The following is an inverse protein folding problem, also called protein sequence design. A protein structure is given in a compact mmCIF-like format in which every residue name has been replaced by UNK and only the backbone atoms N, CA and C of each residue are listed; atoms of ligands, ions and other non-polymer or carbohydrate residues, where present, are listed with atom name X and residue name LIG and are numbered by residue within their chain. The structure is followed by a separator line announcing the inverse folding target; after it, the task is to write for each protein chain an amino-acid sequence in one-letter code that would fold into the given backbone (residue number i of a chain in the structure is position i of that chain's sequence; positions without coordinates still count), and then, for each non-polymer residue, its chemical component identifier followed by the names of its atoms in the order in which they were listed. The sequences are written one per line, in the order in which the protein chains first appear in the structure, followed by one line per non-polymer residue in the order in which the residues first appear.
data_IF_681069345441
#
_entry.id   IF_681069345441
#
_cell.length_a   1.000
_cell.length_b   1.000
_cell.length_c   1.000
_cell.angle_alpha   90.00
_cell.angle_beta   90.00
_cell.angle_gamma   90.00
#
_symmetry.space_group_name_H-M   'P 1'
#
loop_
_entity.id
_entity.type
_entity.pdbx_description
1 polymer ?
#
# COMPACT_ATOMS: atom_id res chain seq x y z
N UNK A 1 7.65 63.61 2.15
CA UNK A 1 8.05 62.73 0.65
C UNK A 1 8.11 61.29 1.06
N UNK A 2 8.04 60.64 -0.40
CA UNK A 2 7.95 58.92 -0.13
C UNK A 2 9.01 58.19 0.30
N UNK A 3 8.84 57.24 1.09
CA UNK A 3 10.50 56.63 0.80
C UNK A 3 10.97 55.89 -0.59
N UNK A 4 11.90 56.27 -0.63
CA UNK A 4 12.64 55.63 -1.83
C UNK A 4 12.67 54.31 -1.74
N UNK A 5 11.75 53.53 -2.70
CA UNK A 5 11.94 51.88 -3.01
C UNK A 5 13.67 51.74 -3.66
N UNK A 6 14.31 50.51 -2.38
CA UNK A 6 15.52 50.85 -2.92
C UNK A 6 15.36 49.77 -4.28
N UNK A 7 16.82 49.19 -5.20
CA UNK A 7 16.36 49.16 -6.37
C UNK A 7 16.62 47.06 -6.03
N UNK A 8 15.45 46.66 -6.74
CA UNK A 8 15.24 44.95 -6.45
C UNK A 8 16.55 44.66 -6.88
N UNK A 9 17.65 43.77 -6.13
CA UNK A 9 18.55 42.91 -6.68
C UNK A 9 18.24 41.92 -7.74
N UNK A 10 18.96 42.44 -8.82
CA UNK A 10 18.40 41.31 -10.04
C UNK A 10 19.03 39.68 -9.59
N UNK A 11 18.49 39.01 -9.88
CA UNK A 11 18.36 37.57 -9.77
C UNK A 11 19.62 37.31 -10.96
N UNK A 12 20.61 36.12 -10.18
CA UNK A 12 21.84 35.96 -10.66
C UNK A 12 21.56 34.77 -11.83
N UNK A 13 22.35 34.48 -12.82
CA UNK A 13 22.59 32.76 -13.34
C UNK A 13 22.59 31.80 -12.95
N UNK A 14 23.68 32.09 -11.27
CA UNK A 14 23.68 30.74 -10.51
C UNK A 14 22.12 31.09 -9.57
N UNK A 15 21.48 31.53 -8.90
CA UNK A 15 20.11 31.85 -8.68
C UNK A 15 19.45 31.10 -9.37
N UNK A 16 19.43 31.30 -10.58
CA UNK A 16 18.45 30.52 -11.48
C UNK A 16 18.57 28.54 -11.37
N UNK A 17 20.35 28.53 -11.93
CA UNK A 17 20.37 27.20 -12.41
C UNK A 17 20.08 26.48 -10.64
N UNK A 18 19.97 27.31 -9.21
CA UNK A 18 19.78 26.71 -8.03
C UNK A 18 18.16 26.69 -7.66
N UNK A 19 17.66 27.20 -8.30
CA UNK A 19 16.04 27.21 -8.23
C UNK A 19 15.86 26.08 -9.41
N UNK A 20 16.29 25.79 -10.36
CA UNK A 20 15.78 24.46 -11.29
C UNK A 20 16.54 23.64 -10.60
N UNK A 21 17.09 23.36 -9.71
CA UNK A 21 18.03 21.95 -9.53
C UNK A 21 16.75 22.02 -7.79
N UNK A 22 16.26 22.57 -7.22
CA UNK A 22 15.43 22.51 -6.38
C UNK A 22 14.07 22.15 -6.83
N UNK A 23 13.75 22.80 -7.73
CA UNK A 23 12.23 22.62 -8.53
C UNK A 23 12.22 21.31 -8.87
N UNK A 24 13.55 20.30 -9.43
CA UNK A 24 13.79 18.91 -10.32
C UNK A 24 14.22 18.43 -8.67
N UNK A 25 14.15 18.40 -7.53
CA UNK A 25 14.42 17.69 -6.67
C UNK A 25 13.13 17.23 -6.02
N UNK A 26 12.31 18.77 -6.00
CA UNK A 26 10.55 18.66 -5.17
C UNK A 26 10.20 17.68 -6.41
N UNK A 27 10.31 17.81 -7.62
CA UNK A 27 9.07 16.81 -8.23
C UNK A 27 10.00 15.33 -8.12
N UNK A 28 11.43 15.35 -7.85
CA UNK A 28 11.62 13.80 -8.21
C UNK A 28 11.32 12.94 -6.77
N UNK A 29 10.87 13.55 -5.35
CA UNK A 29 10.84 13.58 -4.29
C UNK A 29 9.21 13.27 -4.31
N UNK A 30 8.89 13.87 -5.48
CA UNK A 30 7.11 13.65 -5.09
C UNK A 30 6.74 12.74 -5.95
N UNK A 31 7.36 12.34 -7.10
CA UNK A 31 7.29 10.97 -8.43
C UNK A 31 7.42 9.59 -7.08
N UNK A 32 8.73 9.67 -6.65
CA UNK A 32 8.94 8.65 -5.49
C UNK A 32 7.86 8.35 -3.95
N UNK A 33 7.20 10.00 -3.73
CA UNK A 33 6.48 9.49 -2.58
C UNK A 33 5.41 9.17 -3.40
N UNK A 34 4.87 9.39 -4.55
CA UNK A 34 3.72 9.01 -5.16
C UNK A 34 3.83 7.39 -5.44
N UNK A 35 4.74 7.05 -5.94
CA UNK A 35 5.12 5.47 -6.20
C UNK A 35 4.73 4.66 -4.78
N UNK A 36 5.40 5.00 -4.07
CA UNK A 36 5.97 4.33 -2.62
C UNK A 36 3.97 3.95 -2.21
N UNK A 37 3.47 5.35 -1.96
CA UNK A 37 2.11 5.41 -1.74
C UNK A 37 1.52 4.67 -2.62
N UNK A 38 1.18 4.37 -3.58
CA UNK A 38 0.42 3.49 -4.92
C UNK A 38 0.92 2.04 -4.79
N UNK A 39 2.21 1.80 -4.39
CA UNK A 39 2.48 0.47 -3.98
C UNK A 39 2.22 0.02 -2.58
N UNK A 40 2.06 0.74 -1.71
CA UNK A 40 1.59 0.34 -0.60
C UNK A 40 -0.05 0.14 -0.41
N UNK A 41 -0.61 0.96 -0.92
CA UNK A 41 -2.19 0.89 -1.44
C UNK A 41 -2.71 -0.24 -1.65
N UNK A 42 -1.68 -0.77 -3.28
CA UNK A 42 -2.16 -1.95 -4.17
C UNK A 42 -1.60 -3.14 -3.08
N UNK A 43 -0.78 -3.44 -1.95
CA UNK A 43 -0.53 -4.49 -1.26
C UNK A 43 -1.78 -4.44 -0.29
N UNK A 44 -1.92 -3.50 0.41
CA UNK A 44 -3.27 -3.56 1.30
C UNK A 44 -4.34 -4.11 0.69
N UNK A 45 -4.79 -3.38 -0.47
CA UNK A 45 -5.71 -4.20 -1.25
C UNK A 45 -5.86 -5.34 -1.69
N UNK A 46 -4.82 -5.98 -2.00
CA UNK A 46 -4.55 -7.38 -2.20
C UNK A 46 -4.63 -8.46 -1.40
N UNK A 47 -4.22 -7.99 0.29
CA UNK A 47 -3.93 -8.47 1.29
C UNK A 47 -5.72 -8.43 1.43
N UNK A 48 -5.85 -7.21 1.44
CA UNK A 48 -7.49 -7.83 1.89
C UNK A 48 -8.99 -8.58 0.83
N UNK A 49 -8.25 -8.69 -0.50
CA UNK A 49 -8.91 -9.60 -1.41
C UNK A 49 -8.33 -10.61 -1.18
N UNK A 50 -7.47 -11.03 -0.80
CA UNK A 50 -6.92 -12.28 -0.25
C UNK A 50 -7.74 -13.27 0.98
N UNK A 51 -7.64 -11.90 1.84
CA UNK A 51 -8.68 -12.99 3.09
C UNK A 51 -10.58 -12.52 2.66
N UNK A 52 -10.78 -12.17 2.05
CA UNK A 52 -12.08 -12.03 1.65
C UNK A 52 -12.42 -13.45 0.72
N UNK A 53 -11.52 -13.70 -0.34
CA UNK A 53 -11.17 -14.87 -0.75
C UNK A 53 -11.54 -16.43 -0.19
N UNK A 54 -10.10 -16.19 1.22
CA UNK A 54 -10.35 -17.04 2.13
C UNK A 54 -11.41 -17.04 2.98
N UNK A 55 -12.54 -16.12 3.58
CA UNK A 55 -13.11 -16.05 4.20
C UNK A 55 -14.31 -16.45 3.36
N UNK A 56 -14.52 -16.39 1.63
CA UNK A 56 -15.67 -17.08 0.90
C UNK A 56 -15.87 -18.39 1.20
N UNK A 57 -14.72 -19.09 0.92
CA UNK A 57 -14.09 -20.55 0.95
C UNK A 57 -14.16 -20.60 2.26
N UNK A 58 -14.29 -20.66 3.48
CA UNK A 58 -14.42 -21.07 4.44
C UNK A 58 -15.89 -21.14 4.70
N UNK A 59 -16.61 -20.06 4.49
CA UNK A 59 -17.81 -19.60 4.57
C UNK A 59 -18.90 -20.85 3.72
N UNK A 60 -18.04 -21.25 2.21
CA UNK A 60 -18.54 -22.24 1.76
C UNK A 60 -18.36 -23.59 2.08
N UNK A 61 -17.44 -23.72 2.84
CA UNK A 61 -17.30 -24.95 2.99
C UNK A 61 -18.18 -25.43 4.39
N UNK A 62 -18.20 -24.09 4.87
CA UNK A 62 -19.38 -24.52 6.35
C UNK A 62 -20.38 -24.35 6.16
N UNK A 63 -21.33 -23.75 4.95
CA UNK A 63 -22.74 -23.96 4.36
C UNK A 63 -22.74 -25.88 4.30
N UNK A 64 -21.83 -26.27 3.19
CA UNK A 64 -21.83 -27.78 2.89
C UNK A 64 -22.08 -28.93 3.51
N UNK A 65 -21.86 -28.27 5.01
CA UNK A 65 -21.84 -29.32 5.79
C UNK A 65 -20.82 -30.34 5.76
N UNK A 66 -19.72 -29.82 6.01
CA UNK A 66 -18.36 -30.51 5.88
C UNK A 66 -18.34 -32.08 6.57
N UNK A 67 -17.70 -32.90 6.28
CA UNK A 67 -17.84 -33.95 6.76
C UNK A 67 -17.05 -33.89 8.88
N UNK A 68 -18.27 -34.18 10.00
CA UNK A 68 -17.46 -34.35 11.19
C UNK A 68 -17.23 -35.37 11.40
N UNK A 69 -16.12 -34.83 12.23
CA UNK A 69 -15.17 -36.29 13.10
C UNK A 69 -16.07 -36.72 14.52
N UNK A 70 -17.03 -37.54 13.70
CA UNK A 70 -18.01 -37.97 14.88
C UNK A 70 -17.58 -38.95 15.98
N UNK A 71 -16.40 -39.32 15.85
CA UNK A 71 -15.58 -40.67 17.44
C UNK A 71 -16.11 -41.80 17.14
N UNK A 72 -17.51 -42.60 16.38
CA UNK A 72 -17.73 -43.39 15.91
C UNK A 72 -17.05 -44.13 15.74
N UNK A 73 -15.94 -45.12 16.23
CA UNK A 73 -15.24 -46.15 15.71
C UNK A 73 -14.31 -46.00 16.39
N UNK A 74 -13.89 -45.51 17.54
CA UNK A 74 -12.76 -45.37 18.54
C UNK A 74 -11.67 -45.39 18.28
N UNK A 75 -10.36 -45.82 18.85
CA UNK A 75 -9.30 -45.07 18.53
C UNK A 75 -8.35 -45.48 17.55
N UNK A 76 -9.09 -46.51 16.40
CA UNK A 76 -8.57 -47.63 15.44
C UNK A 76 -9.05 -46.53 14.05
N UNK A 77 -10.50 -46.11 14.57
CA UNK A 77 -11.18 -45.63 13.32
C UNK A 77 -10.12 -44.09 12.95
N UNK A 78 -9.35 -43.52 13.62
CA UNK A 78 -8.91 -42.18 13.53
C UNK A 78 -8.01 -42.13 12.75
N UNK A 79 -7.16 -43.59 12.36
CA UNK A 79 -5.82 -44.13 11.61
C UNK A 79 -7.05 -44.31 10.24
N UNK A 80 -7.94 -44.17 9.29
CA UNK A 80 -8.48 -43.40 8.72
C UNK A 80 -8.98 -42.32 8.38
N UNK A 81 -8.26 -41.04 8.62
CA UNK A 81 -8.53 -40.25 8.52
C UNK A 81 -7.82 -39.18 7.82
N UNK A 82 -6.95 -39.61 7.10
CA UNK A 82 -5.81 -39.24 6.90
C UNK A 82 -6.16 -38.67 5.47
#
# INVERSE_FOLDING_TARGET
MPPRRAPAVPMTEDDRVERMANSMNVMAAAVTAQTNAKTQRDMEKREREVLVDGTRVLTSFNIQNPPKFCGDGGPAAADLWF
#
